data_IF_519527562599
#
_entry.id   IF_519527562599
#
_cell.length_a   1.000
_cell.length_b   1.000
_cell.length_c   1.000
_cell.angle_alpha   90.00
_cell.angle_beta   90.00
_cell.angle_gamma   90.00
#
_symmetry.space_group_name_H-M   'P 1'
#
loop_
_entity.id
_entity.type
_entity.pdbx_description
1 polymer ?
#
# COMPACT_ATOMS: atom_id res chain seq x y z
N UNK A 1 3.18 -0.31 -0.64
CA UNK A 1 4.19 -1.35 0.15
C UNK A 1 3.12 -2.05 0.55
N UNK A 2 1.82 -1.54 0.99
CA UNK A 2 0.83 -2.80 2.01
C UNK A 2 1.35 -3.68 2.94
N UNK A 3 2.01 -2.62 3.56
CA UNK A 3 2.05 -3.33 4.87
C UNK A 3 1.25 -3.05 5.83
N UNK A 4 1.39 -3.96 7.33
CA UNK A 4 0.31 -3.21 8.20
C UNK A 4 1.05 -2.25 9.07
N UNK A 5 0.20 -1.44 9.86
CA UNK A 5 0.58 -0.23 10.47
C UNK A 5 1.58 0.35 9.70
N UNK A 6 1.69 0.85 8.28
CA UNK A 6 2.90 1.35 7.75
C UNK A 6 1.96 2.82 7.89
N UNK A 7 1.38 3.73 7.68
CA UNK A 7 0.65 4.92 7.61
C UNK A 7 0.55 4.98 9.39
N UNK A 8 0.67 4.80 10.12
CA UNK A 8 0.77 5.04 11.32
C UNK A 8 2.08 5.31 11.92
N UNK A 9 3.09 4.42 11.82
CA UNK A 9 4.70 4.41 11.49
C UNK A 9 4.88 5.85 10.76
N UNK A 10 4.40 5.90 10.12
CA UNK A 10 5.08 7.18 8.74
C UNK A 10 4.35 8.27 9.74
N UNK A 11 2.99 8.40 10.04
CA UNK A 11 2.09 9.55 10.52
C UNK A 11 3.39 9.97 12.24
N UNK A 12 3.80 8.74 13.06
CA UNK A 12 4.31 9.09 14.00
C UNK A 12 5.59 9.47 13.43
N UNK A 13 6.08 9.54 12.49
CA UNK A 13 7.71 10.17 12.02
C UNK A 13 7.35 11.35 11.82
N UNK A 14 6.32 11.64 10.79
CA UNK A 14 5.83 12.94 10.76
C UNK A 14 5.76 13.71 11.68
N UNK A 15 5.10 13.83 12.39
CA UNK A 15 4.50 14.50 13.64
C UNK A 15 5.93 15.07 14.42
N UNK A 16 6.50 13.41 14.59
CA UNK A 16 8.45 13.76 15.65
C UNK A 16 8.88 14.86 14.89
N UNK A 17 8.82 15.06 13.47
CA UNK A 17 9.53 15.81 12.94
C UNK A 17 8.88 17.13 12.67
N UNK A 18 7.96 17.41 13.55
CA UNK A 18 7.26 19.08 13.18
C UNK A 18 6.37 18.78 11.83
N UNK A 19 6.13 17.94 10.81
CA UNK A 19 5.86 18.45 9.31
C UNK A 19 4.29 17.48 9.72
N UNK A 20 3.58 18.03 10.13
CA UNK A 20 2.27 17.57 10.70
C UNK A 20 1.19 17.95 10.09
N UNK A 21 1.48 19.19 8.34
CA UNK A 21 0.95 19.32 7.38
C UNK A 21 0.74 18.75 6.65
N UNK A 22 2.20 17.67 6.45
CA UNK A 22 1.89 16.68 5.17
C UNK A 22 1.19 15.55 5.31
N UNK A 23 0.41 15.42 4.47
CA UNK A 23 -0.37 14.36 4.05
C UNK A 23 -0.08 13.62 3.12
N UNK A 24 -0.72 12.11 4.07
CA UNK A 24 -0.55 10.51 3.90
C UNK A 24 -1.40 10.45 2.89
N UNK A 25 -0.98 9.97 1.57
CA UNK A 25 -2.48 9.39 0.31
C UNK A 25 -1.96 7.94 0.68
N UNK A 26 -3.59 7.17 1.78
CA UNK A 26 -2.54 5.51 1.57
C UNK A 26 -3.16 5.01 0.28
N UNK A 27 -2.19 3.81 -0.01
CA UNK A 27 -2.79 2.87 -0.95
C UNK A 27 -3.26 2.13 -0.18
N UNK A 28 -4.52 2.27 0.91
CA UNK A 28 -5.10 0.97 1.43
C UNK A 28 -5.81 0.01 0.95
N UNK A 29 -6.51 0.30 0.23
CA UNK A 29 -6.64 -1.83 -0.72
C UNK A 29 -6.03 -1.43 -2.37
N UNK A 30 -4.85 -1.90 -2.04
CA UNK A 30 -4.25 -1.99 -3.40
C UNK A 30 -4.07 -3.83 -3.51
N UNK A 31 -5.01 -3.98 -4.63
CA UNK A 31 -5.22 -5.53 -5.37
C UNK A 31 -3.69 -6.56 -5.65
N UNK A 32 -3.69 -7.57 -5.93
CA UNK A 32 -2.52 -8.31 -6.76
C UNK A 32 -3.35 -8.92 -7.87
N UNK A 33 -2.78 -7.72 -8.86
CA UNK A 33 -3.23 -6.84 -10.04
C UNK A 33 -2.52 -7.58 -11.40
N UNK A 34 -2.68 -8.06 -12.72
CA UNK A 34 -2.51 -8.65 -13.55
C UNK A 34 -2.32 -6.83 -14.66
N UNK A 35 -2.92 -6.33 -14.18
CA UNK A 35 -3.06 -4.68 -14.96
C UNK A 35 -1.76 -3.97 -14.47
N UNK A 36 -0.91 -4.25 -14.15
CA UNK A 36 0.27 -3.56 -13.51
C UNK A 36 1.49 -3.88 -14.49
N UNK A 37 1.51 -4.36 -15.82
CA UNK A 37 2.35 -5.07 -16.90
C UNK A 37 2.97 -3.90 -17.04
N UNK A 38 2.06 -3.10 -17.76
CA UNK A 38 2.50 -1.92 -18.64
C UNK A 38 3.70 -0.75 -17.95
N UNK A 39 2.97 -0.49 -16.42
CA UNK A 39 3.69 0.20 -15.18
C UNK A 39 5.06 -0.47 -15.09
N UNK A 40 4.89 -1.82 -15.00
CA UNK A 40 6.29 -2.30 -14.65
C UNK A 40 7.37 -2.37 -15.37
N UNK A 41 7.22 -2.55 -16.71
CA UNK A 41 7.87 -2.68 -18.02
C UNK A 41 8.13 -0.78 -17.91
N UNK A 42 7.03 0.20 -18.15
CA UNK A 42 8.03 1.74 -18.07
C UNK A 42 9.40 1.98 -16.76
N UNK A 43 8.94 1.73 -15.91
CA UNK A 43 9.72 1.56 -14.82
C UNK A 43 11.04 0.75 -14.73
N UNK A 44 11.46 -0.47 -15.65
CA UNK A 44 12.32 -1.16 -15.39
C UNK A 44 12.14 -2.17 -14.28
N UNK A 45 11.64 -2.68 -13.70
CA UNK A 45 10.91 -3.37 -12.77
C UNK A 45 10.33 -4.83 -12.84
N UNK A 46 10.55 -5.47 -14.13
CA UNK A 46 9.86 -6.69 -14.65
C UNK A 46 11.18 -7.98 -13.64
N UNK A 47 12.00 -7.02 -13.94
CA UNK A 47 12.99 -8.31 -13.15
C UNK A 47 13.67 -8.04 -11.58
N UNK A 48 13.22 -7.20 -10.98
CA UNK A 48 13.74 -6.88 -9.93
C UNK A 48 12.69 -7.66 -8.94
N UNK A 49 11.15 -8.29 -9.26
CA UNK A 49 10.48 -8.93 -8.43
C UNK A 49 10.49 -10.53 -8.45
N UNK A 50 11.49 -11.39 -7.79
CA UNK A 50 11.34 -12.81 -8.12
C UNK A 50 10.07 -12.83 -7.34
N UNK A 51 8.84 -13.71 -7.91
CA UNK A 51 7.64 -14.42 -6.93
C UNK A 51 7.22 -13.20 -7.59
N UNK A 52 5.87 -13.37 -6.66
CA UNK A 52 4.32 -12.73 -6.95
C UNK A 52 4.09 -11.32 -5.71
N UNK A 53 3.07 -11.15 -5.44
CA UNK A 53 3.15 -9.64 -4.56
C UNK A 53 1.75 -10.55 -3.62
N UNK A 54 1.10 -11.52 -3.89
CA UNK A 54 -0.53 -11.96 -2.83
C UNK A 54 0.06 -12.15 -1.48
N UNK A 55 1.12 -12.22 -1.07
CA UNK A 55 1.41 -12.31 0.67
C UNK A 55 0.93 -11.08 1.06
N UNK A 56 0.77 -9.96 0.28
CA UNK A 56 0.51 -8.73 1.27
C UNK A 56 -0.39 -7.64 0.28
N UNK A 57 -0.46 -7.76 -1.10
CA UNK A 57 -1.48 -7.04 -2.00
C UNK A 57 -2.67 -8.02 -1.77
N UNK A 58 -3.79 -7.06 -1.71
CA UNK A 58 -4.91 -8.36 -1.53
C UNK A 58 -5.56 -8.64 -2.66
N UNK A 59 -5.96 -10.05 -2.58
CA UNK A 59 -6.53 -10.77 -3.14
C UNK A 59 -7.72 -10.29 -4.03
N UNK A 60 -7.78 -10.22 -5.59
CA UNK A 60 -8.89 -9.61 -6.54
C UNK A 60 -9.98 -10.17 -5.74
N UNK A 61 -10.75 -11.02 -5.41
CA UNK A 61 -12.02 -11.49 -4.91
C UNK A 61 -12.47 -10.70 -4.06
N UNK A 62 -11.35 -10.13 -2.82
CA UNK A 62 -11.67 -9.90 -1.45
C UNK A 62 -12.07 -8.55 -1.48
N UNK A 63 -13.68 -7.90 -1.57
CA UNK A 63 -14.41 -6.93 -1.23
C UNK A 63 -14.56 -6.42 0.12
N UNK A 64 -14.43 -7.37 0.66
CA UNK A 64 -14.76 -6.66 2.31
C UNK A 64 -13.75 -6.57 2.98
N UNK A 65 -12.29 -7.59 2.90
CA UNK A 65 -11.19 -6.90 3.05
C UNK A 65 -10.85 -5.69 3.06
N UNK A 66 -10.99 -5.31 1.57
CA UNK A 66 -11.25 -3.60 1.67
C UNK A 66 -11.11 -2.48 2.66
N UNK A 67 -12.47 -2.96 3.08
CA UNK A 67 -12.93 -1.74 3.92
C UNK A 67 -12.45 -1.96 5.19
N UNK A 68 -11.79 -2.90 5.47
CA UNK A 68 -11.26 -3.67 6.73
C UNK A 68 -10.07 -2.49 6.71
N UNK A 69 -9.45 -3.23 5.94
CA UNK A 69 -7.82 -2.27 5.26
C UNK A 69 -8.07 -0.30 5.28
N UNK A 70 -9.02 -0.40 5.00
CA UNK A 70 -9.47 1.35 4.87
C UNK A 70 -9.82 1.66 6.14
N UNK A 71 -10.76 0.92 6.94
CA UNK A 71 -10.47 1.45 8.35
C UNK A 71 -9.48 1.33 9.03
N UNK A 72 -9.03 0.51 9.00
CA UNK A 72 -7.63 0.32 9.77
C UNK A 72 -6.37 1.37 9.38
N UNK A 73 -6.11 1.96 8.12
CA UNK A 73 -5.48 3.05 7.46
C UNK A 73 -6.17 4.86 8.24
N UNK A 74 -7.00 4.86 8.36
CA UNK A 74 -7.88 5.68 8.78
C UNK A 74 -7.82 6.15 10.21
N UNK A 75 -8.06 4.46 10.91
CA UNK A 75 -7.30 4.70 12.25
C UNK A 75 -5.55 5.32 13.02
N UNK A 76 -5.38 4.92 11.77
CA UNK A 76 -3.56 4.95 12.54
C UNK A 76 -3.17 6.59 12.14
#
# INVERSE_FOLDING_TARGET
DMMDGRVGAIRAALEAKGLQHTQIMSYAAKYASAFYGPYRDAIGSRGLLQGDKKTYQMDPANAAEALREVALDIAE
#
